data_IF_201512077815
#
_entry.id   IF_201512077815
#
_cell.length_a   1.000
_cell.length_b   1.000
_cell.length_c   1.000
_cell.angle_alpha   90.00
_cell.angle_beta   90.00
_cell.angle_gamma   90.00
#
_symmetry.space_group_name_H-M   'P 1'
#
loop_
_entity.id
_entity.type
_entity.pdbx_description
1 polymer ?
#
# COMPACT_ATOMS: atom_id res chain seq x y z
N UNK A 1 7.85 -17.36 5.80
CA UNK A 1 8.33 -17.76 4.53
C UNK A 1 6.76 -17.38 3.89
N UNK A 2 6.71 -16.94 2.25
CA UNK A 2 5.43 -16.13 1.41
C UNK A 2 4.93 -17.67 1.02
N UNK A 3 5.45 -18.26 0.36
CA UNK A 3 4.25 -19.58 -0.16
C UNK A 3 5.29 -20.99 -0.17
N UNK A 4 4.78 -21.28 1.01
CA UNK A 4 4.85 -22.70 1.80
C UNK A 4 4.26 -23.96 1.19
N UNK A 5 3.71 -23.99 0.64
CA UNK A 5 2.65 -24.93 -0.41
C UNK A 5 2.06 -24.16 -1.83
N UNK A 6 1.81 -25.27 -2.70
CA UNK A 6 1.63 -24.54 -3.99
C UNK A 6 0.04 -25.22 -3.95
N UNK A 7 -0.71 -24.45 -4.61
CA UNK A 7 -2.08 -24.80 -4.45
C UNK A 7 -3.26 -24.16 -3.50
N UNK A 8 -2.18 -23.66 -1.99
CA UNK A 8 -2.61 -22.93 -1.31
C UNK A 8 -2.71 -21.30 -1.28
N UNK A 9 -3.47 -20.92 -0.05
CA UNK A 9 -2.75 -18.96 0.26
C UNK A 9 -1.35 -19.37 0.57
N UNK A 10 -0.55 -18.05 0.45
CA UNK A 10 0.57 -17.62 0.99
C UNK A 10 0.57 -17.03 1.99
N UNK A 11 1.61 -16.38 2.42
CA UNK A 11 1.12 -15.38 3.73
C UNK A 11 1.95 -13.70 3.47
N UNK A 12 1.36 -12.94 3.84
CA UNK A 12 1.29 -11.46 3.25
C UNK A 12 1.51 -11.01 4.33
N UNK A 13 2.36 -9.74 4.29
CA UNK A 13 2.47 -8.79 5.59
C UNK A 13 2.01 -7.47 4.79
N UNK A 14 0.77 -7.40 5.08
CA UNK A 14 -0.09 -6.18 5.08
C UNK A 14 0.32 -4.98 5.95
N UNK A 15 0.86 -4.10 5.10
CA UNK A 15 1.29 -2.76 5.88
C UNK A 15 0.05 -1.52 5.94
N UNK A 16 -0.12 -1.28 6.92
CA UNK A 16 -0.85 -0.35 6.92
C UNK A 16 -0.24 1.31 7.32
N UNK A 17 -0.34 2.01 6.66
CA UNK A 17 0.63 3.21 6.74
C UNK A 17 -0.39 4.76 6.89
N UNK A 18 -0.37 5.74 7.84
CA UNK A 18 -0.99 6.68 7.81
C UNK A 18 -0.01 8.20 8.28
N UNK A 19 -0.33 8.89 7.30
CA UNK A 19 0.51 10.40 7.63
C UNK A 19 -0.25 11.47 8.83
N UNK A 20 0.37 11.84 9.74
CA UNK A 20 -0.20 12.77 11.11
C UNK A 20 1.07 13.88 11.02
N UNK A 21 -0.05 14.77 10.56
CA UNK A 21 -0.39 16.14 11.19
C UNK A 21 0.40 16.47 12.52
N UNK A 22 1.84 16.75 12.99
CA UNK A 22 1.82 16.89 14.56
C UNK A 22 1.68 18.68 14.72
N UNK A 23 1.68 19.57 13.68
CA UNK A 23 1.26 21.33 14.28
C UNK A 23 -0.51 21.44 14.22
N UNK A 24 -1.18 20.03 13.54
CA UNK A 24 -2.83 19.92 13.12
C UNK A 24 -3.44 19.41 14.40
N UNK A 25 -2.56 18.23 14.79
CA UNK A 25 -2.89 16.67 15.88
C UNK A 25 -4.04 16.22 14.90
N UNK A 26 -3.52 15.93 13.37
CA UNK A 26 -4.46 15.34 12.68
C UNK A 26 -4.21 14.05 11.82
N UNK A 27 -5.00 13.32 11.92
CA UNK A 27 -4.74 12.14 10.12
C UNK A 27 -4.60 13.28 9.33
N UNK A 28 -3.00 13.17 8.47
CA UNK A 28 -3.12 14.25 7.07
C UNK A 28 -3.55 13.38 5.89
N UNK A 29 -4.20 12.00 6.09
CA UNK A 29 -4.47 11.43 4.85
C UNK A 29 -6.49 11.24 5.18
N UNK A 30 -7.14 12.23 6.04
CA UNK A 30 -8.20 12.22 5.94
C UNK A 30 -8.88 13.50 5.72
N UNK A 31 -10.08 13.71 4.51
CA UNK A 31 -10.81 14.85 5.02
C UNK A 31 -12.36 14.13 4.78
N UNK A 32 -13.61 14.88 4.67
CA UNK A 32 -14.67 14.61 5.14
C UNK A 32 -15.39 15.04 3.87
N UNK A 33 -14.72 16.60 3.26
CA UNK A 33 -15.48 16.69 2.10
C UNK A 33 -15.20 15.82 0.60
N UNK A 34 -14.37 14.87 0.75
CA UNK A 34 -14.11 13.87 -0.42
C UNK A 34 -15.00 12.30 -0.25
N UNK A 35 -15.50 12.11 -1.29
CA UNK A 35 -16.41 10.93 -1.53
C UNK A 35 -15.87 9.85 -0.74
N UNK A 36 -14.57 9.35 -1.21
CA UNK A 36 -13.75 8.41 -0.62
C UNK A 36 -12.89 8.92 0.85
N UNK A 37 -13.39 9.86 1.65
CA UNK A 37 -12.86 10.65 2.43
C UNK A 37 -11.74 10.45 2.90
N UNK A 38 -10.76 10.88 1.67
CA UNK A 38 -9.21 10.59 1.57
C UNK A 38 -9.11 12.32 1.14
N UNK A 39 -7.97 12.77 1.48
CA UNK A 39 -7.33 14.31 1.27
C UNK A 39 -6.00 14.03 0.15
N UNK A 40 -6.20 15.45 -0.15
CA UNK A 40 -5.13 15.14 -1.68
C UNK A 40 -3.62 14.55 -0.79
N UNK A 41 -3.22 14.76 -0.06
CA UNK A 41 -2.18 14.05 0.58
C UNK A 41 -2.64 12.56 0.76
N UNK A 42 -3.52 12.14 1.23
CA UNK A 42 -3.53 10.55 0.73
C UNK A 42 -3.63 10.28 -0.41
N UNK A 43 -4.38 10.73 -1.68
CA UNK A 43 -4.21 10.47 -3.02
C UNK A 43 -2.23 10.39 -3.71
N UNK A 44 -1.91 11.73 -3.39
CA UNK A 44 -0.67 11.97 -3.81
C UNK A 44 0.44 10.81 -3.50
N UNK A 45 0.17 10.09 -1.89
CA UNK A 45 0.82 9.19 -1.07
C UNK A 45 0.43 7.81 -2.10
N UNK A 46 -0.67 7.52 -2.60
CA UNK A 46 -0.77 6.38 -3.49
C UNK A 46 -0.29 6.67 -4.43
N UNK A 47 -0.48 7.65 -5.48
CA UNK A 47 0.61 8.01 -6.61
C UNK A 47 1.56 7.47 -6.47
N UNK A 48 2.65 8.34 -5.19
CA UNK A 48 3.82 7.76 -5.27
C UNK A 48 4.17 6.11 -4.90
N UNK A 49 3.20 5.69 -4.68
CA UNK A 49 3.59 4.24 -4.33
C UNK A 49 3.04 3.10 -5.27
N UNK A 50 2.55 3.93 -6.12
CA UNK A 50 1.79 3.29 -7.50
C UNK A 50 2.98 3.50 -8.47
N UNK A 51 3.65 4.62 -8.61
CA UNK A 51 5.19 4.98 -9.75
C UNK A 51 5.88 4.18 -9.34
N UNK A 52 6.71 3.94 -7.95
CA UNK A 52 7.70 3.16 -7.33
C UNK A 52 7.40 1.82 -7.43
N UNK A 53 6.33 1.28 -7.44
CA UNK A 53 5.57 -0.36 -6.98
C UNK A 53 6.84 -1.23 -7.72
N UNK A 54 7.95 -0.97 -8.67
CA UNK A 54 8.16 -2.07 -9.58
C UNK A 54 9.82 -1.90 -8.73
N UNK A 55 10.29 -0.95 -7.90
CA UNK A 55 11.07 -0.86 -7.17
C UNK A 55 11.23 -1.58 -6.26
N UNK A 56 10.00 -1.00 -5.63
CA UNK A 56 9.60 -1.18 -3.88
C UNK A 56 9.46 -2.53 -3.81
N UNK A 57 9.21 -3.20 -4.94
CA UNK A 57 8.80 -4.80 -4.70
C UNK A 57 9.75 -5.71 -4.89
N UNK A 58 10.89 -5.48 -5.16
CA UNK A 58 12.29 -5.88 -4.93
C UNK A 58 12.50 -5.77 -3.56
N UNK A 59 12.68 -4.98 -3.04
CA UNK A 59 12.66 -4.71 -1.49
C UNK A 59 11.85 -5.01 0.20
N UNK A 60 10.61 -5.37 -0.21
CA UNK A 60 9.48 -5.69 0.24
C UNK A 60 8.99 -7.17 -0.17
N UNK A 61 9.36 -8.13 -0.83
CA UNK A 61 9.35 -9.38 -1.60
C UNK A 61 11.00 -9.86 -1.75
N UNK A 62 11.67 -10.05 -1.04
CA UNK A 62 13.45 -10.14 -1.37
C UNK A 62 13.77 -11.55 -1.80
N UNK A 63 12.72 -12.28 -1.62
CA UNK A 63 13.01 -13.84 -2.11
C UNK A 63 12.72 -13.92 -3.24
N UNK A 64 12.88 -15.40 -3.64
CA UNK A 64 12.60 -15.76 -5.15
C UNK A 64 11.28 -16.42 -4.69
N UNK A 65 11.12 -16.95 -3.49
CA UNK A 65 9.76 -17.64 -3.29
C UNK A 65 8.66 -16.46 -2.63
N UNK A 66 8.97 -15.25 -2.60
CA UNK A 66 7.97 -13.84 -2.79
C UNK A 66 7.07 -13.69 -3.45
N UNK A 67 7.67 -14.24 -4.84
CA UNK A 67 6.99 -13.96 -6.19
C UNK A 67 6.47 -15.72 -6.76
N UNK A 68 6.21 -16.31 -6.07
CA UNK A 68 5.42 -17.59 -5.80
C UNK A 68 3.99 -17.15 -5.39
N UNK A 69 4.04 -16.33 -4.61
CA UNK A 69 2.96 -15.79 -3.73
C UNK A 69 2.16 -14.48 -4.68
N UNK A 70 2.71 -14.06 -5.13
CA UNK A 70 2.55 -13.22 -6.51
C UNK A 70 1.78 -13.30 -7.76
N UNK A 71 0.93 -14.29 -7.73
CA UNK A 71 0.03 -15.22 -8.84
C UNK A 71 -1.16 -15.04 -8.27
N UNK A 72 -2.40 -14.88 -9.34
CA UNK A 72 -3.40 -14.37 -9.17
C UNK A 72 -4.00 -16.04 -8.61
N UNK A 73 -5.77 -15.31 -7.80
CA UNK A 73 -6.24 -16.88 -7.52
C UNK A 73 -5.62 -17.13 -6.20
N UNK A 74 -5.24 -16.36 -5.30
CA UNK A 74 -5.18 -16.58 -3.45
C UNK A 74 -4.87 -15.25 -3.06
N UNK A 75 -5.64 -14.15 -3.91
CA UNK A 75 -5.82 -12.82 -2.57
C UNK A 75 -4.96 -11.70 -2.71
N UNK A 76 -3.54 -12.04 -2.88
CA UNK A 76 -2.18 -11.81 -2.98
C UNK A 76 -2.38 -10.96 -4.11
N UNK A 77 -1.66 -9.58 -4.42
CA UNK A 77 -1.97 -8.36 -5.23
C UNK A 77 -1.05 -8.77 -6.86
N UNK A 78 -1.39 -8.62 -7.73
CA UNK A 78 -0.65 -8.98 -8.77
C UNK A 78 -0.95 -7.92 -9.86
N UNK A 79 -1.45 -7.62 -9.42
CA UNK A 79 -1.64 -6.09 -10.92
C UNK A 79 -1.41 -4.64 -10.03
N UNK A 80 -0.90 -3.56 -10.21
CA UNK A 80 -0.68 -2.18 -9.47
C UNK A 80 -1.65 -1.37 -9.95
N UNK A 81 -2.82 -1.54 -8.90
CA UNK A 81 -4.06 -0.50 -8.74
C UNK A 81 -4.32 -0.27 -7.40
N UNK A 82 -5.09 0.60 -7.18
CA UNK A 82 -5.68 0.88 -5.80
C UNK A 82 -6.66 1.08 -5.93
N UNK A 83 -7.75 0.63 -4.61
CA UNK A 83 -8.84 0.29 -4.49
C UNK A 83 -9.87 0.67 -3.11
N UNK A 84 -10.58 1.22 -3.37
CA UNK A 84 -11.50 1.21 -1.69
C UNK A 84 -12.43 -0.20 -1.76
N UNK A 85 -12.78 -0.62 -2.65
CA UNK A 85 -13.54 -1.94 -2.05
C UNK A 85 -13.09 -3.42 -2.72
N UNK A 86 -12.46 -3.21 -3.22
CA UNK A 86 -11.61 -4.72 -4.10
C UNK A 86 -10.33 -4.94 -2.82
N UNK A 87 -10.89 -6.35 -2.29
CA UNK A 87 -9.70 -6.81 -1.63
C UNK A 87 -8.43 -7.32 -2.05
N UNK A 88 -8.38 -7.87 -3.44
CA UNK A 88 -7.47 -7.69 -4.66
C UNK A 88 -6.53 -7.36 -4.74
N UNK A 89 -7.07 -5.66 -4.93
CA UNK A 89 -6.02 -4.69 -4.89
C UNK A 89 -4.44 -4.37 -4.49
N UNK A 90 -3.55 -4.32 -5.14
CA UNK A 90 -2.70 -4.13 -4.24
C UNK A 90 -2.04 -3.00 -3.25
N UNK A 91 -3.30 -1.75 -3.48
CA UNK A 91 -3.22 -0.77 -2.87
C UNK A 91 -4.76 -0.80 -2.52
N UNK A 92 -4.99 -1.31 -1.03
CA UNK A 92 -6.47 -1.29 -0.75
C UNK A 92 -6.82 0.20 0.64
N UNK A 93 -8.33 0.62 0.29
CA UNK A 93 -8.19 1.54 1.42
C UNK A 93 -9.52 1.18 2.23
N UNK A 94 -8.98 1.19 3.97
CA UNK A 94 -9.85 0.06 4.30
C UNK A 94 -11.55 1.32 4.92
N UNK A 95 -12.22 0.77 5.21
CA UNK A 95 -13.43 1.55 5.50
C UNK A 95 -13.54 2.52 6.44
N UNK A 96 -12.46 2.29 7.51
CA UNK A 96 -12.05 3.22 8.56
C UNK A 96 -11.88 4.96 7.88
N UNK A 97 -12.40 5.57 8.80
CA UNK A 97 -12.41 6.76 8.62
C UNK A 97 -11.63 7.87 9.52
N UNK A 98 -11.29 8.86 9.62
CA UNK A 98 -10.80 10.18 10.71
C UNK A 98 -9.60 9.83 11.16
N UNK A 99 -9.02 9.42 12.34
CA UNK A 99 -7.97 9.28 13.14
C UNK A 99 -7.43 7.49 12.41
N UNK A 100 -8.41 7.41 12.02
CA UNK A 100 -8.29 5.50 11.41
C UNK A 100 -8.01 5.59 10.08
N UNK A 101 -8.29 6.47 9.54
CA UNK A 101 -7.99 6.55 7.54
C UNK A 101 -6.25 6.23 7.32
N UNK A 102 -6.26 5.24 6.54
CA UNK A 102 -4.92 4.80 6.26
C UNK A 102 -5.15 4.00 4.68
N UNK A 103 -4.14 3.70 4.26
CA UNK A 103 -3.41 3.35 3.36
C UNK A 103 -2.86 1.76 3.50
N UNK A 104 -3.57 0.54 2.85
CA UNK A 104 -3.29 -0.51 2.80
C UNK A 104 -2.29 -1.08 1.90
N UNK A 105 -0.91 -1.25 1.69
CA UNK A 105 0.12 -1.96 1.23
C UNK A 105 -0.33 -3.65 0.91
N UNK A 106 -0.42 -4.11 0.44
CA UNK A 106 -0.33 -5.44 0.15
C UNK A 106 0.16 -6.32 -0.03
N UNK A 107 0.97 -6.46 -0.86
CA UNK A 107 2.28 -6.85 -1.62
C UNK A 107 3.64 -6.99 -0.79
N UNK A 108 3.95 -6.67 0.67
CA UNK A 108 4.81 -7.11 1.48
C UNK A 108 5.02 -8.30 1.90
N UNK A 109 5.63 -8.59 1.99
CA UNK A 109 5.53 -10.76 2.79
C UNK A 109 6.40 -10.28 4.17
N UNK A 110 6.70 -11.70 4.71
CA UNK A 110 6.97 -11.19 6.02
C UNK A 110 8.49 -12.31 5.90
N UNK A 111 9.22 -12.65 5.00
CA UNK A 111 10.32 -12.54 4.74
C UNK A 111 11.33 -11.10 4.00
N UNK A 112 10.47 -9.89 4.49
CA UNK A 112 11.09 -8.51 3.92
C UNK A 112 11.88 -8.54 5.30
N UNK A 113 12.89 -7.20 5.40
CA UNK A 113 13.45 -6.79 6.45
C UNK A 113 12.41 -5.68 6.66
N UNK A 114 12.13 -5.58 8.08
CA UNK A 114 10.73 -4.26 8.31
C UNK A 114 11.45 -3.37 8.20
N UNK A 115 12.43 -2.83 8.42
CA UNK A 115 13.04 -2.07 8.77
C UNK A 115 13.20 -0.92 7.14
N UNK A 116 13.64 -1.53 6.56
CA UNK A 116 13.86 -1.55 5.34
C UNK A 116 12.37 -1.37 4.39
N UNK A 117 11.40 -2.35 4.74
CA UNK A 117 9.82 -2.19 4.02
C UNK A 117 9.43 -0.85 4.27
N UNK A 118 9.43 -0.61 5.29
CA UNK A 118 8.87 0.40 5.86
C UNK A 118 9.40 1.85 5.29
N UNK A 119 10.74 1.79 5.46
CA UNK A 119 11.37 2.99 4.74
C UNK A 119 11.23 3.36 3.76
N UNK A 120 11.24 1.89 2.76
CA UNK A 120 10.71 2.51 1.11
C UNK A 120 9.61 2.57 1.02
N UNK A 121 8.70 1.84 1.64
CA UNK A 121 7.36 2.62 1.49
C UNK A 121 6.78 3.96 1.84
N UNK A 122 7.15 4.47 3.19
CA UNK A 122 6.99 5.51 3.37
C UNK A 122 8.03 6.83 2.36
N UNK A 123 8.88 6.38 1.90
CA UNK A 123 9.84 6.99 1.04
C UNK A 123 9.44 7.02 -0.52
N UNK A 124 8.41 6.00 -0.77
CA UNK A 124 7.50 5.70 -2.57
C UNK A 124 6.44 6.77 -2.28
N UNK A 125 5.94 6.98 -0.83
CA UNK A 125 4.75 7.24 -0.44
C UNK A 125 5.04 9.44 -0.55
N UNK A 126 6.02 9.62 0.26
CA UNK A 126 6.54 10.99 0.35
C UNK A 126 6.64 11.67 -1.25
N UNK A 127 7.59 10.54 -1.53
CA UNK A 127 7.82 10.81 -3.30
C UNK A 127 6.55 11.89 -4.06
N UNK A 128 5.44 10.72 -3.89
CA UNK A 128 4.26 11.22 -4.10
C UNK A 128 3.84 12.51 -3.89
N UNK A 129 3.97 12.95 -3.11
CA UNK A 129 3.92 13.84 -1.75
C UNK A 129 4.70 14.98 -3.10
N UNK A 130 5.73 15.24 -2.62
CA UNK A 130 6.69 15.94 -3.16
C UNK A 130 6.88 17.00 -4.12
N UNK A 131 6.46 15.12 -5.39
CA UNK A 131 6.29 15.65 -7.03
C UNK A 131 4.59 15.74 -6.95
N UNK A 132 4.22 16.32 -6.16
CA UNK A 132 2.03 16.31 -6.61
C UNK A 132 1.55 15.10 -7.36
N UNK A 133 1.91 14.33 -7.32
CA UNK A 133 1.26 13.16 -8.20
C UNK A 133 -0.20 12.99 -8.17
N UNK A 134 -0.64 12.77 -9.58
CA UNK A 134 -2.31 12.54 -9.26
C UNK A 134 -2.40 11.11 -9.74
N UNK A 135 -3.17 10.28 -8.80
CA UNK A 135 -3.34 8.69 -8.58
C UNK A 135 -4.14 8.41 -9.82
N UNK A 136 -3.98 7.39 -10.27
CA UNK A 136 -4.57 6.98 -11.25
C UNK A 136 -6.42 6.92 -11.08
N UNK A 137 -7.08 6.38 -11.53
CA UNK A 137 -8.49 5.82 -11.44
C UNK A 137 -8.21 5.01 -10.54
N UNK A 138 -9.20 4.89 -9.46
CA UNK A 138 -9.71 3.72 -8.80
C UNK A 138 -10.43 2.37 -9.29
N UNK A 139 -9.24 1.24 -9.13
CA UNK A 139 -10.42 0.06 -9.87
C UNK A 139 -11.13 -0.59 -8.76
#
# INVERSE_FOLDING_TARGET
MPKPLAGANGSGMHTNISLFDIEKQENAFYDDTDELGLSETAYQFIAGLIDNMKDLVAVTNPLVNSYKRLVPGYEAPCYIAWSASNRSALIRIPATRGAGTRVEIRCPDPSANPYFAFAVVASAGLDGIDRELTAPPAV
#
